data_IF_449648107338
#
_entry.id   IF_449648107338
#
_cell.length_a   1.000
_cell.length_b   1.000
_cell.length_c   1.000
_cell.angle_alpha   90.00
_cell.angle_beta   90.00
_cell.angle_gamma   90.00
#
_symmetry.space_group_name_H-M   'P 1'
#
loop_
_entity.id
_entity.type
_entity.pdbx_description
1 polymer ?
#
# COMPACT_ATOMS: atom_id res chain seq x y z
N UNK A 1 -59.70 -15.06 0.22
CA UNK A 1 -58.89 -14.50 0.66
C UNK A 1 -58.50 -15.03 2.43
N UNK A 2 -59.39 -16.49 2.88
CA UNK A 2 -59.50 -16.68 4.46
C UNK A 2 -59.10 -18.01 4.63
N UNK A 3 -59.37 -18.97 3.41
CA UNK A 3 -59.68 -20.31 3.84
C UNK A 3 -58.39 -21.52 3.83
N UNK A 4 -57.34 -20.39 3.35
CA UNK A 4 -56.13 -21.35 2.79
C UNK A 4 -54.82 -20.93 3.96
N UNK A 5 -54.64 -19.19 3.91
CA UNK A 5 -53.87 -19.27 5.20
C UNK A 5 -54.48 -19.48 6.84
N UNK A 6 -55.61 -19.63 6.61
CA UNK A 6 -55.63 -20.07 8.16
C UNK A 6 -55.70 -21.65 8.40
N UNK A 7 -55.54 -22.52 7.16
CA UNK A 7 -55.40 -23.46 7.70
C UNK A 7 -53.93 -23.80 7.50
N UNK A 8 -53.50 -23.29 6.63
CA UNK A 8 -51.86 -23.68 6.99
C UNK A 8 -50.92 -22.67 7.84
N UNK A 9 -51.68 -22.23 8.50
CA UNK A 9 -51.75 -21.24 10.32
C UNK A 9 -51.79 -22.56 10.88
N UNK A 10 -52.91 -22.83 11.07
CA UNK A 10 -53.29 -24.74 12.09
C UNK A 10 -52.45 -25.63 11.92
N UNK A 11 -52.26 -25.75 10.57
CA UNK A 11 -51.29 -26.77 10.54
C UNK A 11 -49.16 -26.78 10.55
N UNK A 12 -49.34 -25.28 10.59
CA UNK A 12 -48.15 -24.97 10.65
C UNK A 12 -47.70 -24.43 12.29
N UNK A 13 -48.64 -24.56 13.35
CA UNK A 13 -48.72 -24.21 14.26
C UNK A 13 -47.67 -24.14 15.09
N UNK A 14 -47.47 -25.95 15.21
CA UNK A 14 -46.42 -27.07 15.88
C UNK A 14 -45.10 -26.67 15.90
N UNK A 15 -44.66 -25.59 14.33
CA UNK A 15 -43.12 -25.29 14.33
C UNK A 15 -43.23 -23.92 14.41
N UNK A 16 -43.72 -23.44 15.12
CA UNK A 16 -43.99 -21.87 15.73
C UNK A 16 -42.00 -21.49 16.52
N UNK A 17 -41.24 -22.84 17.24
CA UNK A 17 -40.16 -22.72 17.86
C UNK A 17 -39.15 -22.61 16.77
N UNK A 18 -39.48 -22.35 15.59
CA UNK A 18 -38.52 -22.09 14.64
C UNK A 18 -38.89 -21.08 13.31
N UNK A 19 -39.07 -20.00 13.53
CA UNK A 19 -39.60 -19.23 12.40
C UNK A 19 -39.58 -19.09 11.19
N UNK A 20 -38.35 -19.17 11.14
CA UNK A 20 -38.09 -19.78 9.51
C UNK A 20 -38.18 -20.65 8.85
N UNK A 21 -37.98 -21.77 9.58
CA UNK A 21 -38.69 -23.16 9.37
C UNK A 21 -39.96 -23.33 8.63
N UNK A 22 -41.29 -22.92 10.01
CA UNK A 22 -43.07 -22.43 9.94
C UNK A 22 -42.82 -21.51 8.12
N UNK A 23 -42.05 -20.53 8.05
CA UNK A 23 -41.91 -19.92 6.82
C UNK A 23 -41.84 -20.79 5.40
N UNK A 24 -40.89 -21.25 6.29
CA UNK A 24 -40.75 -22.31 4.78
C UNK A 24 -41.76 -23.65 4.21
N UNK A 25 -42.19 -24.20 5.34
CA UNK A 25 -42.78 -25.16 5.09
C UNK A 25 -44.67 -24.26 4.73
N UNK A 26 -44.49 -23.30 5.29
CA UNK A 26 -45.96 -22.96 4.70
C UNK A 26 -45.98 -22.09 3.54
N UNK A 27 -44.84 -21.66 3.17
CA UNK A 27 -44.80 -21.15 1.47
C UNK A 27 -45.00 -22.88 0.87
N UNK A 28 -44.04 -23.75 1.07
CA UNK A 28 -44.41 -25.22 0.20
C UNK A 28 -46.26 -25.23 0.30
N UNK A 29 -46.71 -25.73 1.53
CA UNK A 29 -47.73 -25.72 1.51
C UNK A 29 -48.62 -25.14 0.69
N UNK A 30 -48.56 -24.02 0.60
CA UNK A 30 -49.27 -22.95 -0.20
C UNK A 30 -49.09 -23.15 -1.17
N UNK A 31 -48.33 -23.01 -2.15
CA UNK A 31 -47.61 -24.28 -3.47
C UNK A 31 -48.41 -25.13 -3.61
N UNK A 32 -48.45 -26.34 -2.83
CA UNK A 32 -49.14 -27.37 -3.21
C UNK A 32 -50.59 -26.94 -3.16
N UNK A 33 -51.40 -26.52 -2.59
CA UNK A 33 -52.69 -26.23 -2.40
C UNK A 33 -53.14 -25.30 -3.53
N UNK A 34 -52.18 -24.11 -3.99
CA UNK A 34 -52.37 -23.65 -5.10
C UNK A 34 -52.30 -24.78 -6.33
N UNK A 35 -51.67 -25.67 -6.57
CA UNK A 35 -51.32 -26.19 -7.50
C UNK A 35 -52.28 -27.49 -8.00
N UNK A 36 -52.54 -27.95 -6.64
CA UNK A 36 -54.35 -28.93 -6.95
C UNK A 36 -55.07 -28.16 -6.89
N UNK A 37 -55.69 -26.92 -6.74
CA UNK A 37 -56.54 -26.31 -7.01
C UNK A 37 -56.56 -25.68 -8.68
N UNK A 38 -55.84 -25.41 -8.67
CA UNK A 38 -55.31 -25.07 -10.33
C UNK A 38 -55.54 -26.83 -10.91
N UNK A 39 -55.70 -27.95 -10.72
CA UNK A 39 -55.77 -29.12 -11.42
C UNK A 39 -57.27 -29.37 -11.21
N UNK A 40 -58.17 -28.85 -10.13
CA UNK A 40 -59.45 -29.07 -10.59
C UNK A 40 -60.35 -28.19 -11.09
N UNK A 41 -59.46 -26.75 -11.14
CA UNK A 41 -60.05 -25.76 -12.07
C UNK A 41 -60.06 -26.17 -13.45
N UNK A 42 -59.12 -27.36 -13.75
CA UNK A 42 -58.53 -27.77 -14.94
C UNK A 42 -59.80 -28.96 -15.35
N UNK A 43 -60.34 -29.79 -14.43
CA UNK A 43 -61.75 -30.84 -14.21
C UNK A 43 -62.36 -30.18 -14.46
N UNK A 44 -62.51 -28.80 -14.53
CA UNK A 44 -64.12 -28.09 -14.81
C UNK A 44 -64.82 -27.31 -13.28
N UNK A 45 -64.26 -27.38 -12.29
CA UNK A 45 -64.54 -27.00 -11.12
C UNK A 45 -64.96 -25.74 -10.98
N UNK A 46 -65.32 -24.95 -10.22
CA UNK A 46 -65.16 -23.38 -10.02
C UNK A 46 -64.43 -22.95 -9.00
N UNK A 47 -63.30 -21.94 -9.17
CA UNK A 47 -62.25 -21.56 -8.57
C UNK A 47 -62.67 -21.84 -6.98
N UNK A 48 -63.37 -21.74 -6.88
CA UNK A 48 -64.30 -21.52 -5.15
C UNK A 48 -64.35 -23.29 -4.71
N UNK A 49 -65.17 -23.67 -5.37
CA UNK A 49 -65.04 -24.93 -5.27
C UNK A 49 -64.03 -26.20 -5.34
N UNK A 50 -62.78 -25.80 -6.69
CA UNK A 50 -61.76 -26.49 -6.82
C UNK A 50 -60.52 -26.02 -5.42
N UNK A 51 -61.15 -24.76 -4.62
CA UNK A 51 -60.11 -24.43 -3.60
C UNK A 51 -60.55 -24.87 -2.28
N UNK A 52 -61.89 -25.51 -2.35
CA UNK A 52 -62.40 -26.15 -1.05
C UNK A 52 -62.14 -27.67 -1.96
N UNK A 53 -61.97 -27.89 -2.79
CA UNK A 53 -61.84 -29.59 -2.95
C UNK A 53 -60.77 -30.33 -2.73
N UNK A 54 -59.43 -28.87 -3.22
CA UNK A 54 -57.53 -29.26 -2.62
C UNK A 54 -57.97 -29.23 -1.39
N UNK A 55 -58.66 -28.39 -0.71
CA UNK A 55 -58.54 -28.60 0.93
C UNK A 55 -59.01 -29.59 1.82
N UNK A 56 -59.90 -30.47 0.74
CA UNK A 56 -61.06 -31.77 1.06
C UNK A 56 -59.60 -32.93 1.19
N UNK A 57 -59.24 -32.80 -0.21
CA UNK A 57 -57.68 -33.87 -0.63
C UNK A 57 -56.79 -33.90 0.55
N UNK A 58 -56.48 -32.74 1.12
CA UNK A 58 -55.70 -32.98 2.07
C UNK A 58 -55.66 -33.85 3.24
N UNK A 59 -56.41 -34.26 3.43
CA UNK A 59 -57.20 -34.91 4.29
C UNK A 59 -57.36 -34.80 5.71
N UNK A 60 -57.35 -35.41 6.61
CA UNK A 60 -57.39 -35.04 8.11
C UNK A 60 -56.53 -33.95 9.07
N UNK A 61 -56.55 -32.86 8.86
CA UNK A 61 -55.99 -31.98 9.65
C UNK A 61 -54.89 -32.28 10.92
N UNK A 62 -55.32 -33.10 11.79
CA UNK A 62 -54.55 -33.16 12.99
C UNK A 62 -53.81 -34.19 12.47
N UNK A 63 -53.83 -35.01 11.78
CA UNK A 63 -52.85 -35.87 11.21
C UNK A 63 -51.60 -35.18 10.38
N UNK A 64 -52.11 -34.18 9.48
CA UNK A 64 -51.34 -33.57 8.48
C UNK A 64 -50.32 -32.86 9.46
N UNK A 65 -51.07 -32.12 10.61
CA UNK A 65 -50.06 -31.51 11.40
C UNK A 65 -49.04 -32.21 12.32
N UNK A 66 -49.75 -33.91 12.91
CA UNK A 66 -48.62 -34.54 12.88
C UNK A 66 -47.28 -35.09 12.37
N UNK A 67 -47.89 -35.21 11.29
CA UNK A 67 -46.46 -35.76 10.38
C UNK A 67 -46.04 -34.44 9.95
N UNK A 68 -46.16 -33.29 9.60
CA UNK A 68 -45.28 -32.19 9.70
C UNK A 68 -44.58 -32.18 10.55
N UNK A 69 -44.87 -31.99 11.50
CA UNK A 69 -44.26 -31.89 12.66
C UNK A 69 -42.91 -33.18 13.21
N UNK A 70 -43.46 -34.28 12.70
CA UNK A 70 -42.42 -35.56 13.07
C UNK A 70 -41.09 -35.30 12.00
N UNK A 71 -41.86 -35.03 10.65
CA UNK A 71 -40.52 -34.94 9.25
C UNK A 71 -40.06 -33.79 9.56
N UNK A 72 -40.47 -32.77 10.61
CA UNK A 72 -39.50 -31.22 10.55
C UNK A 72 -38.78 -31.52 12.04
N UNK A 73 -38.80 -33.07 12.73
CA UNK A 73 -38.55 -32.48 14.51
C UNK A 73 -36.86 -32.46 14.37
N UNK A 74 -36.22 -33.61 13.20
CA UNK A 74 -34.60 -33.27 13.07
C UNK A 74 -34.39 -32.22 12.61
N UNK A 75 -34.80 -31.36 12.10
CA UNK A 75 -34.48 -29.93 11.21
C UNK A 75 -34.55 -28.78 12.50
N UNK A 76 -35.59 -28.88 13.25
CA UNK A 76 -35.02 -28.12 14.27
C UNK A 76 -34.06 -28.26 15.33
N UNK A 77 -33.85 -29.48 15.75
CA UNK A 77 -33.06 -29.96 16.71
C UNK A 77 -31.54 -29.35 15.89
N UNK A 78 -31.15 -29.73 14.31
CA UNK A 78 -30.17 -29.22 14.04
C UNK A 78 -30.09 -28.08 13.58
N UNK A 79 -31.25 -27.35 13.41
CA UNK A 79 -31.00 -25.91 13.05
C UNK A 79 -30.50 -25.12 14.39
N UNK A 80 -31.20 -25.62 15.96
CA UNK A 80 -31.07 -24.97 17.31
C UNK A 80 -29.84 -25.42 17.48
N UNK A 81 -29.03 -26.54 17.34
CA UNK A 81 -27.49 -26.71 17.37
C UNK A 81 -26.44 -25.84 16.65
N UNK A 82 -26.83 -25.31 15.80
CA UNK A 82 -26.31 -24.72 14.79
C UNK A 82 -26.08 -23.17 15.17
N UNK A 83 -27.26 -22.64 15.36
CA UNK A 83 -27.50 -21.56 16.11
C UNK A 83 -26.65 -21.00 17.13
N UNK A 84 -26.81 -22.20 17.93
CA UNK A 84 -26.32 -22.22 19.38
C UNK A 84 -24.67 -22.31 18.94
N UNK A 85 -23.90 -22.91 18.47
CA UNK A 85 -22.47 -23.24 18.26
C UNK A 85 -22.31 -22.17 17.81
N UNK A 86 -23.19 -21.81 16.35
CA UNK A 86 -22.69 -19.96 15.72
C UNK A 86 -22.15 -19.15 17.05
N UNK A 87 -23.33 -18.93 17.71
CA UNK A 87 -22.89 -17.84 18.66
C UNK A 87 -22.27 -18.42 20.00
N UNK A 88 -21.46 -19.44 20.10
CA UNK A 88 -20.46 -19.81 20.97
C UNK A 88 -18.95 -19.37 20.52
N UNK A 89 -19.22 -19.91 19.31
CA UNK A 89 -18.01 -19.72 18.60
C UNK A 89 -17.37 -18.48 17.63
N UNK A 90 -18.68 -17.86 17.01
CA UNK A 90 -18.03 -17.12 16.19
C UNK A 90 -18.00 -15.61 16.76
N UNK A 91 -18.80 -15.62 17.74
CA UNK A 91 -19.15 -13.84 18.63
C UNK A 91 -17.49 -13.93 19.50
N UNK A 92 -16.82 -15.11 20.19
CA UNK A 92 -15.98 -15.01 21.14
C UNK A 92 -14.25 -15.14 19.86
N UNK A 93 -14.51 -15.88 18.64
CA UNK A 93 -13.81 -15.97 17.97
C UNK A 93 -13.50 -14.64 17.51
N UNK A 94 -14.37 -14.00 17.27
CA UNK A 94 -14.34 -12.14 16.03
C UNK A 94 -13.78 -11.31 17.42
N UNK A 95 -14.26 -11.47 18.73
CA UNK A 95 -13.12 -10.29 19.63
C UNK A 95 -11.81 -10.98 20.08
N UNK A 96 -11.71 -12.42 19.72
CA UNK A 96 -10.14 -13.14 20.07
C UNK A 96 -9.59 -12.36 18.90
N UNK A 97 -10.26 -11.93 17.90
CA UNK A 97 -9.46 -11.71 16.37
C UNK A 97 -9.30 -10.15 16.30
N UNK A 98 -10.00 -9.99 17.18
CA UNK A 98 -10.00 -8.13 17.36
C UNK A 98 -8.79 -8.00 18.38
N UNK A 99 -8.81 -8.54 19.39
CA UNK A 99 -7.92 -8.11 20.29
C UNK A 99 -6.69 -8.74 20.16
N UNK A 100 -6.01 -9.72 18.94
CA UNK A 100 -5.35 -10.14 18.20
C UNK A 100 -4.38 -9.35 17.62
N UNK A 101 -5.01 -8.61 16.52
CA UNK A 101 -5.03 -7.41 15.67
C UNK A 101 -4.73 -6.07 16.55
N UNK A 102 -5.75 -5.87 17.26
CA UNK A 102 -5.42 -4.55 18.25
C UNK A 102 -4.11 -4.82 18.90
N UNK A 103 -3.66 -5.96 19.74
CA UNK A 103 -2.66 -6.01 20.48
C UNK A 103 -1.56 -6.33 19.45
N UNK A 104 -1.45 -6.86 18.15
CA UNK A 104 -0.75 -6.49 16.54
C UNK A 104 -0.05 -5.30 16.52
N UNK A 105 -1.28 -4.49 16.46
CA UNK A 105 -1.12 -3.00 15.91
C UNK A 105 -0.60 -1.72 17.77
N UNK A 106 -0.91 -2.42 18.60
CA UNK A 106 -0.16 -1.54 19.43
C UNK A 106 1.46 -2.12 19.92
N UNK A 107 1.65 -3.92 19.67
CA UNK A 107 2.95 -3.99 19.54
C UNK A 107 3.41 -3.06 18.22
N UNK A 108 3.43 -3.10 16.87
CA UNK A 108 4.03 -2.03 15.54
C UNK A 108 3.90 -0.54 16.31
N UNK A 109 3.14 -0.03 17.39
CA UNK A 109 3.45 1.08 17.71
C UNK A 109 4.40 1.31 18.72
N UNK A 110 4.40 0.46 19.26
CA UNK A 110 5.77 0.35 20.70
C UNK A 110 6.71 0.13 20.11
N UNK A 111 6.89 -1.20 18.85
CA UNK A 111 8.46 -1.40 18.27
C UNK A 111 8.52 0.57 17.41
N UNK A 112 7.70 0.35 16.73
CA UNK A 112 7.70 1.96 15.94
C UNK A 112 8.16 3.23 16.94
N UNK A 113 7.75 3.12 18.20
CA UNK A 113 8.43 4.28 19.46
C UNK A 113 9.90 3.98 19.83
N UNK A 114 10.18 2.58 19.99
CA UNK A 114 11.19 2.02 20.35
C UNK A 114 12.17 1.92 19.40
N UNK A 115 11.87 1.83 18.69
CA UNK A 115 12.87 1.99 17.03
C UNK A 115 13.01 3.39 16.74
N UNK A 116 11.49 4.33 16.91
CA UNK A 116 11.91 5.61 16.31
C UNK A 116 12.39 6.72 17.59
N UNK A 117 12.55 5.89 19.04
CA UNK A 117 12.73 6.89 20.11
C UNK A 117 14.29 7.59 19.20
N UNK A 118 14.37 8.68 19.33
CA UNK A 118 15.74 9.86 19.47
C UNK A 118 16.82 9.65 20.37
N UNK A 119 16.38 9.07 22.01
CA UNK A 119 17.28 9.03 22.50
C UNK A 119 18.44 7.80 21.99
N UNK A 120 18.65 8.24 21.08
CA UNK A 120 19.73 7.17 20.31
C UNK A 120 21.10 6.76 21.19
N UNK A 121 21.51 7.52 22.06
CA UNK A 121 22.20 6.91 23.23
C UNK A 121 22.03 7.60 24.19
N UNK A 122 22.17 6.27 25.40
CA UNK A 122 22.47 7.44 26.67
C UNK A 122 23.30 8.33 26.71
N UNK A 123 23.24 8.74 27.48
CA UNK A 123 24.43 10.17 28.05
C UNK A 123 25.83 9.53 28.20
N UNK A 124 25.74 8.30 28.72
CA UNK A 124 27.25 7.41 29.20
C UNK A 124 27.80 6.74 27.97
N UNK A 125 27.05 6.42 26.57
CA UNK A 125 27.72 5.93 25.81
C UNK A 125 27.78 7.30 24.92
N UNK A 126 27.59 8.38 24.71
CA UNK A 126 27.52 9.94 24.15
C UNK A 126 28.83 10.18 24.82
N UNK A 127 28.87 10.22 26.04
CA UNK A 127 29.95 10.89 26.63
C UNK A 127 31.56 10.04 26.41
N UNK A 128 31.32 8.58 25.66
CA UNK A 128 32.71 8.47 25.59
C UNK A 128 32.86 8.48 24.21
N UNK A 129 31.96 9.09 23.08
CA UNK A 129 32.65 9.47 21.90
C UNK A 129 33.62 10.68 21.60
N UNK A 130 34.10 10.68 20.89
CA UNK A 130 35.11 12.03 20.37
C UNK A 130 33.90 13.07 19.60
N UNK A 131 34.04 14.09 19.64
CA UNK A 131 33.19 15.31 19.04
C UNK A 131 33.20 14.64 17.10
N UNK A 132 34.17 14.41 16.81
CA UNK A 132 33.70 13.83 15.27
C UNK A 132 32.85 12.44 15.58
N UNK A 133 33.11 11.67 16.53
CA UNK A 133 31.69 10.31 16.05
C UNK A 133 30.64 10.93 16.85
N UNK A 134 30.72 11.59 17.91
CA UNK A 134 28.94 12.32 17.86
C UNK A 134 28.42 12.43 16.75
N UNK A 135 28.81 13.49 16.00
CA UNK A 135 29.07 14.36 14.64
C UNK A 135 28.61 13.07 13.86
N UNK A 136 28.95 12.21 13.79
CA UNK A 136 29.09 11.29 12.59
C UNK A 136 27.50 10.61 13.06
N UNK A 137 26.95 10.26 13.78
CA UNK A 137 26.60 9.05 14.54
C UNK A 137 24.97 9.96 15.06
N UNK A 138 24.86 10.91 15.92
CA UNK A 138 23.53 11.66 16.12
C UNK A 138 23.36 13.18 15.06
N UNK A 139 24.54 13.54 13.86
CA UNK A 139 24.33 14.97 13.78
C UNK A 139 24.64 16.21 14.59
N UNK A 140 24.80 17.18 14.34
CA UNK A 140 24.47 18.29 15.22
C UNK A 140 23.32 18.53 15.98
N UNK A 141 23.55 17.86 17.16
CA UNK A 141 22.50 18.43 18.32
C UNK A 141 21.75 19.55 18.45
N UNK A 142 22.77 20.34 18.23
CA UNK A 142 21.75 21.99 18.52
C UNK A 142 20.80 21.98 16.84
N UNK A 143 20.78 21.22 16.01
CA UNK A 143 20.13 21.20 15.15
C UNK A 143 18.40 21.16 15.19
N UNK A 144 17.59 22.54 14.39
CA UNK A 144 16.24 22.26 14.47
C UNK A 144 15.81 21.14 13.83
N UNK A 145 16.68 20.59 12.56
CA UNK A 145 16.12 19.27 11.45
C UNK A 145 17.36 18.48 11.30
N UNK A 146 16.44 17.83 10.76
CA UNK A 146 17.47 16.63 10.45
C UNK A 146 18.33 16.46 8.96
N UNK A 147 17.89 17.67 8.05
CA UNK A 147 18.85 18.13 7.12
C UNK A 147 19.61 19.13 7.52
N UNK A 148 19.58 19.92 8.28
CA UNK A 148 20.70 20.75 9.07
C UNK A 148 21.72 19.95 10.41
N UNK A 149 20.89 19.28 10.56
CA UNK A 149 21.90 18.13 11.40
C UNK A 149 23.09 17.47 10.52
N UNK A 150 22.49 16.71 9.14
CA UNK A 150 23.46 16.29 8.30
C UNK A 150 24.54 17.52 7.46
N UNK A 151 23.95 18.61 7.23
CA UNK A 151 24.69 19.25 6.39
C UNK A 151 26.02 20.00 7.48
N UNK A 152 25.97 19.50 8.67
CA UNK A 152 27.07 19.85 9.62
C UNK A 152 28.19 18.86 9.18
N UNK A 153 27.94 17.35 8.89
CA UNK A 153 28.45 16.15 8.41
C UNK A 153 28.84 16.52 7.51
N UNK A 154 28.46 17.74 6.26
CA UNK A 154 28.76 17.28 5.24
C UNK A 154 30.27 17.98 4.82
N UNK A 155 29.25 19.50 5.84
CA UNK A 155 30.34 20.62 5.94
C UNK A 155 31.58 20.49 7.02
N UNK A 156 31.83 19.55 7.45
CA UNK A 156 32.75 19.19 7.72
C UNK A 156 34.06 18.42 7.57
N UNK A 157 33.08 17.27 6.34
CA UNK A 157 33.63 16.62 5.47
C UNK A 157 33.30 16.68 4.53
N UNK A 158 33.56 17.62 3.59
CA UNK A 158 33.05 17.77 1.67
C UNK A 158 32.86 16.82 0.54
N UNK A 159 34.02 16.23 0.83
CA UNK A 159 34.52 15.51 -0.49
C UNK A 159 34.45 14.04 -0.17
N UNK A 160 33.32 13.52 0.75
CA UNK A 160 33.08 12.04 1.31
C UNK A 160 31.66 11.75 0.22
N UNK A 161 31.66 11.17 -0.33
CA UNK A 161 30.22 10.70 -1.02
C UNK A 161 29.63 10.23 -0.29
N UNK A 162 29.76 9.19 0.90
CA UNK A 162 28.55 8.93 1.24
C UNK A 162 28.09 9.47 2.17
N UNK A 163 28.60 10.80 3.51
CA UNK A 163 28.13 11.33 3.87
C UNK A 163 27.12 12.61 3.02
N UNK A 164 27.62 12.66 2.06
CA UNK A 164 26.85 14.11 0.61
C UNK A 164 25.90 13.54 -0.08
N UNK A 165 25.68 12.30 -0.34
CA UNK A 165 24.81 10.96 -0.48
C UNK A 165 23.40 10.78 0.32
N UNK A 166 23.67 10.69 1.67
CA UNK A 166 22.59 10.62 2.67
C UNK A 166 22.05 12.25 3.08
N UNK A 167 22.94 13.47 3.18
CA UNK A 167 22.64 14.86 3.15
C UNK A 167 21.56 14.99 2.32
N UNK A 168 22.22 14.46 0.34
CA UNK A 168 21.00 15.37 -0.47
C UNK A 168 19.85 14.25 -0.52
N UNK A 169 19.90 13.15 0.08
CA UNK A 169 18.76 12.24 0.23
C UNK A 169 17.67 12.79 1.33
N UNK A 170 18.26 13.32 2.59
CA UNK A 170 17.41 14.06 3.35
C UNK A 170 16.93 15.40 2.40
N UNK A 171 18.18 16.16 2.30
CA UNK A 171 17.69 17.12 2.00
C UNK A 171 16.52 17.33 0.46
N UNK A 172 16.28 15.94 0.15
CA UNK A 172 15.32 16.00 -1.33
C UNK A 172 13.95 15.25 -0.18
N UNK A 173 14.18 14.40 0.65
CA UNK A 173 12.86 13.92 1.29
C UNK A 173 11.79 14.99 2.24
N UNK A 174 12.72 16.59 2.69
CA UNK A 174 11.87 16.98 2.86
C UNK A 174 11.63 18.12 1.94
N UNK A 175 12.22 18.03 0.86
CA UNK A 175 11.46 19.35 -0.13
C UNK A 175 10.22 18.30 -0.55
N UNK A 176 10.49 17.47 -1.09
CA UNK A 176 9.55 16.77 -2.83
C UNK A 176 7.82 16.59 -1.72
N UNK A 177 7.96 16.58 -0.86
CA UNK A 177 6.21 16.86 -0.07
C UNK A 177 5.67 18.16 -0.72
N UNK A 178 6.20 19.17 -0.86
CA UNK A 178 6.25 20.25 -1.42
C UNK A 178 5.99 20.56 -2.73
N UNK A 179 6.59 19.54 -3.77
CA UNK A 179 6.39 19.31 -4.99
C UNK A 179 4.80 19.20 -5.52
N UNK A 180 4.06 19.62 -6.28
CA UNK A 180 2.86 19.09 -6.49
C UNK A 180 3.01 17.94 -6.93
N UNK A 181 1.62 17.37 -6.37
CA UNK A 181 1.19 16.00 -6.38
C UNK A 181 0.54 15.40 -7.89
N UNK A 182 1.31 14.99 -8.97
CA UNK A 182 0.93 14.19 -10.17
C UNK A 182 0.79 12.60 -9.63
N UNK A 183 0.47 12.51 -8.56
CA UNK A 183 0.32 10.90 -8.67
C UNK A 183 -1.16 10.32 -9.19
N UNK A 184 -1.38 9.41 -9.82
CA UNK A 184 -2.51 8.55 -9.91
C UNK A 184 -2.57 7.74 -8.95
N UNK A 185 -4.05 7.62 -8.27
CA UNK A 185 -4.94 7.39 -7.29
C UNK A 185 -4.38 6.16 -6.68
N UNK A 186 -3.36 6.27 -5.34
CA UNK A 186 -3.91 5.13 -4.10
C UNK A 186 -2.67 4.79 -3.51
N UNK A 187 -1.78 4.95 -3.77
CA UNK A 187 -0.78 4.65 -2.83
C UNK A 187 0.36 5.98 -3.08
N UNK A 188 -0.32 6.95 -1.62
CA UNK A 188 1.07 8.12 -1.69
C UNK A 188 2.50 7.04 -1.17
N UNK A 189 3.15 7.78 -0.74
CA UNK A 189 4.56 7.17 0.02
C UNK A 189 4.32 6.51 0.90
N UNK A 190 3.46 6.76 1.61
CA UNK A 190 2.54 5.83 2.86
C UNK A 190 2.00 4.38 2.47
N UNK A 191 2.38 3.90 1.16
CA UNK A 191 1.82 2.68 0.80
C UNK A 191 3.28 1.53 1.41
N UNK A 192 4.17 1.96 1.62
CA UNK A 192 5.10 0.63 2.58
C UNK A 192 4.49 0.85 4.14
N UNK A 193 4.00 -0.33 4.02
CA UNK A 193 4.32 -0.89 5.97
C UNK A 193 4.82 -0.10 6.97
N UNK A 194 5.99 0.77 6.88
CA UNK A 194 6.06 1.57 7.67
C UNK A 194 5.96 2.96 7.61
N UNK A 195 5.40 3.41 8.87
CA UNK A 195 4.87 4.42 9.58
C UNK A 195 6.31 5.73 8.97
N UNK A 196 6.27 5.75 7.93
CA UNK A 196 7.18 7.62 7.50
C UNK A 196 6.43 8.40 8.44
N UNK A 197 7.50 8.65 9.45
CA UNK A 197 7.47 9.46 10.21
C UNK A 197 6.61 10.87 9.86
N UNK A 198 5.22 10.40 9.99
CA UNK A 198 3.95 11.79 10.00
C UNK A 198 4.04 12.31 11.00
N UNK A 199 3.53 13.55 10.82
CA UNK A 199 3.73 14.77 12.18
C UNK A 199 4.61 15.75 12.92
N UNK A 200 5.52 14.96 13.02
CA UNK A 200 6.59 15.79 14.10
C UNK A 200 7.99 15.98 13.69
N UNK A 201 8.72 15.72 12.03
CA UNK A 201 9.47 16.60 11.87
C UNK A 201 9.26 17.95 11.22
N UNK A 202 9.89 19.14 12.11
CA UNK A 202 9.42 20.08 11.33
C UNK A 202 10.32 20.06 9.65
N UNK A 203 9.17 20.34 8.78
CA UNK A 203 9.61 20.79 7.23
C UNK A 203 10.94 21.92 7.66
N UNK A 204 11.60 21.28 6.94
CA UNK A 204 12.78 23.14 6.87
C UNK A 204 12.04 24.04 6.50
N UNK A 205 12.10 25.37 6.98
CA UNK A 205 11.57 26.59 6.41
C UNK A 205 12.22 26.55 4.94
N UNK A 206 11.55 26.42 3.67
CA UNK A 206 11.69 26.24 2.63
C UNK A 206 11.88 27.74 2.18
N UNK A 207 12.76 28.28 1.81
CA UNK A 207 12.20 29.49 1.32
C UNK A 207 11.38 30.19 0.28
N UNK A 208 10.70 29.78 -0.10
CA UNK A 208 9.82 29.51 -1.51
C UNK A 208 8.71 28.83 -1.39
N UNK A 209 7.10 29.43 -1.71
CA UNK A 209 6.53 28.74 -2.01
C UNK A 209 6.23 28.22 -3.81
N UNK A 210 6.89 28.42 -4.22
CA UNK A 210 6.83 28.58 -5.96
C UNK A 210 7.44 27.14 -6.28
N UNK A 211 6.45 25.95 -6.97
CA UNK A 211 7.46 24.99 -6.73
C UNK A 211 8.18 24.84 -8.38
N UNK A 212 8.65 25.44 -9.00
CA UNK A 212 9.38 26.03 -9.76
C UNK A 212 10.46 26.24 -9.28
N UNK A 213 11.06 27.19 -8.37
CA UNK A 213 12.24 27.80 -7.45
C UNK A 213 12.11 26.60 -6.68
N UNK A 214 11.15 25.76 -5.99
CA UNK A 214 11.70 24.56 -5.34
C UNK A 214 12.48 23.27 -6.02
N UNK A 215 11.80 23.36 -7.34
CA UNK A 215 12.28 22.41 -8.04
C UNK A 215 13.98 22.76 -8.77
N UNK A 216 13.94 23.71 -9.07
CA UNK A 216 15.57 24.51 -9.42
C UNK A 216 16.43 24.04 -8.32
N UNK A 217 16.24 24.85 -6.91
CA UNK A 217 16.76 24.64 -5.64
C UNK A 217 17.76 23.28 -5.48
N UNK A 218 16.80 22.24 -5.52
CA UNK A 218 16.76 20.81 -5.10
C UNK A 218 17.60 19.88 -6.36
N UNK A 219 17.37 20.79 -7.53
CA UNK A 219 18.35 20.18 -8.93
C UNK A 219 19.81 20.65 -8.28
N UNK A 220 19.85 22.07 -8.02
CA UNK A 220 21.37 22.52 -7.83
C UNK A 220 21.97 22.29 -6.91
N UNK A 221 21.07 21.41 -5.57
CA UNK A 221 21.52 20.02 -4.72
C UNK A 221 22.46 18.89 -5.37
N UNK A 222 21.46 18.56 -5.96
CA UNK A 222 21.77 17.60 -6.51
C UNK A 222 22.93 17.55 -7.22
N UNK A 223 23.29 18.82 -8.28
CA UNK A 223 24.10 18.93 -8.89
C UNK A 223 25.19 18.48 -8.09
N UNK A 224 25.27 19.96 -6.93
CA UNK A 224 27.02 19.85 -6.18
C UNK A 224 27.19 18.28 -5.50
N UNK A 225 25.70 17.74 -5.37
CA UNK A 225 25.99 16.50 -4.79
C UNK A 225 26.92 15.45 -5.84
N UNK A 226 26.66 15.56 -7.09
CA UNK A 226 26.88 14.43 -8.20
C UNK A 226 28.47 15.26 -8.26
N UNK A 227 29.11 16.15 -7.83
CA UNK A 227 30.61 16.75 -8.16
C UNK A 227 31.08 15.97 -7.06
N UNK A 228 31.09 15.68 -6.19
CA UNK A 228 31.80 14.31 -5.52
C UNK A 228 31.77 12.75 -5.94
N UNK A 229 30.46 12.41 -6.78
CA UNK A 229 30.57 11.28 -6.96
C UNK A 229 30.35 11.06 -8.36
N UNK A 230 31.06 11.49 -9.75
CA UNK A 230 30.04 12.08 -10.75
C UNK A 230 29.75 10.80 -11.93
N UNK A 231 30.21 9.71 -10.97
CA UNK A 231 30.27 8.05 -11.93
C UNK A 231 28.97 7.80 -11.49
N UNK A 232 28.25 8.01 -10.30
CA UNK A 232 27.05 7.58 -9.55
C UNK A 232 25.62 8.08 -10.32
N UNK A 233 25.23 6.74 -10.98
CA UNK A 233 23.94 6.90 -11.75
C UNK A 233 22.41 7.62 -10.69
N UNK A 234 23.26 7.82 -9.10
CA UNK A 234 21.74 8.19 -8.17
C UNK A 234 21.52 9.45 -8.42
N UNK A 235 22.28 10.57 -8.61
CA UNK A 235 22.15 12.05 -8.88
C UNK A 235 21.42 12.19 -10.16
N UNK A 236 21.65 11.89 -10.99
CA UNK A 236 20.78 12.05 -12.47
C UNK A 236 19.12 11.25 -12.31
N UNK A 237 19.10 10.05 -11.65
CA UNK A 237 18.18 9.00 -11.48
C UNK A 237 17.27 10.03 -10.69
N UNK A 238 17.57 10.51 -9.26
CA UNK A 238 17.02 11.67 -8.43
C UNK A 238 16.47 12.89 -9.38
N UNK A 239 17.20 13.51 -9.96
CA UNK A 239 16.95 14.75 -10.84
C UNK A 239 15.46 14.61 -11.71
N UNK A 240 15.93 13.16 -12.45
CA UNK A 240 14.96 12.68 -13.38
C UNK A 240 13.61 12.14 -12.48
N UNK A 241 13.41 11.70 -11.76
CA UNK A 241 12.16 11.34 -10.70
C UNK A 241 11.60 12.65 -10.34
N UNK A 242 12.63 13.61 -9.61
CA UNK A 242 11.60 15.30 -9.46
C UNK A 242 11.42 16.04 -9.90
N UNK A 243 11.73 15.85 -11.54
CA UNK A 243 11.21 16.59 -12.62
C UNK A 243 10.13 15.80 -13.16
N UNK A 244 10.03 14.54 -13.49
CA UNK A 244 8.52 13.68 -13.37
C UNK A 244 7.40 13.98 -12.36
N UNK A 245 8.10 14.10 -11.14
CA UNK A 245 7.22 14.65 -10.44
C UNK A 245 6.39 15.78 -10.23
N UNK A 246 7.01 16.70 -11.17
CA UNK A 246 6.76 17.99 -11.36
C UNK A 246 6.08 18.24 -12.40
N UNK A 247 6.07 17.51 -13.56
CA UNK A 247 5.55 17.94 -15.08
C UNK A 247 5.03 16.70 -15.68
N UNK A 248 4.45 15.43 -14.65
CA UNK A 248 3.64 14.91 -15.30
C UNK A 248 2.84 13.87 -14.41
N UNK A 249 1.78 13.20 -14.85
CA UNK A 249 0.88 12.09 -13.78
C UNK A 249 1.15 11.42 -15.16
N UNK A 250 1.31 9.71 -14.73
CA UNK A 250 0.44 8.48 -15.30
C UNK A 250 -0.64 8.25 -15.33
N UNK A 251 -1.30 8.04 -16.07
CA UNK A 251 -2.65 7.18 -16.33
C UNK A 251 -3.03 5.86 -16.36
N UNK A 252 -3.13 5.41 -15.06
CA UNK A 252 -3.57 3.88 -15.39
C UNK A 252 -4.79 3.38 -15.69
N UNK A 253 -4.78 2.33 -16.55
CA UNK A 253 -6.14 1.91 -16.87
C UNK A 253 -7.08 1.96 -16.02
N UNK A 254 -8.16 2.21 -16.37
CA UNK A 254 -9.54 1.99 -15.50
C UNK A 254 -10.39 3.02 -16.73
N UNK A 255 -11.85 3.20 -15.91
CA UNK A 255 -12.72 3.86 -16.11
C UNK A 255 -12.47 5.04 -16.17
N UNK A 256 -12.82 6.35 -17.42
CA UNK A 256 -13.19 7.11 -16.76
C UNK A 256 -13.97 8.04 -16.35
N UNK A 257 -14.04 9.06 -16.03
CA UNK A 257 -15.47 9.86 -15.36
C UNK A 257 -16.70 9.47 -16.27
N UNK A 258 -16.73 8.87 -17.26
CA UNK A 258 -18.01 8.61 -18.38
C UNK A 258 -17.98 7.34 -18.66
N UNK A 259 -17.32 6.40 -18.29
CA UNK A 259 -17.03 5.14 -18.32
C UNK A 259 -16.41 4.70 -19.54
N UNK A 260 -16.00 5.35 -20.32
CA UNK A 260 -14.77 5.57 -21.36
C UNK A 260 -13.47 4.85 -20.96
N UNK A 261 -12.84 3.36 -21.93
CA UNK A 261 -11.53 3.35 -21.18
C UNK A 261 -10.41 4.29 -21.14
N UNK A 262 -10.36 4.30 -20.15
CA UNK A 262 -8.98 5.30 -20.27
C UNK A 262 -7.59 4.79 -20.57
N UNK A 263 -7.24 4.95 -21.61
CA UNK A 263 -6.08 4.40 -22.59
C UNK A 263 -4.60 4.78 -21.68
N UNK A 264 -4.25 4.07 -21.41
CA UNK A 264 -2.77 4.06 -20.77
C UNK A 264 -1.91 4.93 -21.24
N UNK A 265 -0.93 5.77 -21.03
CA UNK A 265 -0.63 7.29 -21.20
C UNK A 265 -0.06 8.11 -20.18
N UNK A 266 0.37 9.30 -20.62
CA UNK A 266 1.33 10.28 -19.41
C UNK A 266 0.17 11.49 -19.69
N UNK A 267 0.12 12.28 -18.88
CA UNK A 267 -0.34 13.76 -18.76
C UNK A 267 1.30 14.60 -18.33
N UNK A 268 1.24 15.25 -19.96
CA UNK A 268 2.60 16.06 -19.30
C UNK A 268 1.69 17.29 -19.39
N UNK A 269 2.50 18.10 -17.99
CA UNK A 269 1.65 19.28 -17.83
C UNK A 269 2.39 20.62 -18.21
N UNK A 270 4.37 20.23 -18.41
CA UNK A 270 5.29 21.02 -18.24
C UNK A 270 6.65 20.39 -19.42
N UNK A 271 6.83 20.46 -20.95
CA UNK A 271 6.71 19.48 -21.59
C UNK A 271 7.90 19.98 -21.30
N UNK A 272 8.63 20.98 -21.29
CA UNK A 272 10.33 21.49 -20.94
C UNK A 272 11.13 20.72 -19.66
N UNK A 273 10.07 20.67 -18.91
CA UNK A 273 10.57 19.91 -17.69
C UNK A 273 10.62 18.77 -17.99
N UNK A 274 9.75 18.10 -18.33
CA UNK A 274 9.72 16.78 -18.62
C UNK A 274 10.68 16.06 -19.73
N UNK A 275 10.82 16.75 -21.00
CA UNK A 275 12.15 16.33 -21.68
C UNK A 275 13.51 16.65 -21.05
N UNK A 276 13.73 17.58 -19.76
CA UNK A 276 14.55 17.60 -19.25
C UNK A 276 14.63 16.27 -17.92
N UNK A 277 13.80 15.42 -17.68
CA UNK A 277 13.37 14.35 -17.35
C UNK A 277 14.39 13.47 -17.70
N UNK A 278 13.75 13.27 -19.06
CA UNK A 278 14.05 12.05 -20.48
C UNK A 278 16.07 12.46 -20.30
N UNK A 279 16.26 13.06 -20.40
CA UNK A 279 17.62 13.59 -20.20
C UNK A 279 18.60 13.13 -19.30
N UNK A 280 18.04 13.75 -18.24
CA UNK A 280 18.71 13.25 -16.95
C UNK A 280 18.33 11.27 -16.60
N UNK A 281 17.40 10.72 -17.37
CA UNK A 281 17.37 9.49 -17.46
C UNK A 281 18.39 8.68 -18.26
N UNK A 282 18.47 9.27 -19.28
CA UNK A 282 19.61 9.43 -20.32
C UNK A 282 20.70 8.89 -19.73
N UNK A 283 21.28 9.98 -18.86
CA UNK A 283 22.28 10.10 -18.58
C UNK A 283 22.78 9.38 -17.02
N UNK A 284 21.63 9.45 -16.14
CA UNK A 284 21.64 8.29 -14.83
C UNK A 284 21.77 6.43 -15.98
N UNK A 285 20.95 5.86 -17.05
CA UNK A 285 21.40 4.85 -17.80
C UNK A 285 23.07 4.56 -18.16
N UNK A 286 23.43 6.07 -18.11
CA UNK A 286 24.92 5.79 -18.88
C UNK A 286 26.32 5.78 -17.51
N UNK A 287 25.53 6.43 -16.85
CA UNK A 287 26.74 6.25 -15.34
C UNK A 287 27.12 4.61 -14.98
N UNK A 288 28.52 4.36 -14.94
CA UNK A 288 28.85 3.33 -14.82
C UNK A 288 28.33 2.38 -13.45
N UNK A 289 27.89 3.37 -12.64
CA UNK A 289 27.63 1.98 -11.18
C UNK A 289 26.56 3.28 -10.88
N UNK A 290 25.52 2.59 -9.48
CA UNK A 290 24.48 3.07 -8.75
C UNK A 290 25.05 2.95 -7.34
N UNK A 291 25.18 3.94 -6.28
CA UNK A 291 25.41 3.84 -4.65
C UNK A 291 24.79 4.73 -4.26
N UNK A 292 23.68 3.78 -3.06
CA UNK A 292 23.30 5.05 -2.08
C UNK A 292 23.42 5.10 -0.77
N UNK A 293 24.78 4.37 -0.82
CA UNK A 293 25.63 4.60 0.49
C UNK A 293 25.05 4.15 2.09
N UNK A 294 23.73 3.40 1.67
CA UNK A 294 22.73 3.51 2.85
C UNK A 294 23.40 2.67 4.16
N UNK A 295 24.36 1.73 3.62
CA UNK A 295 24.88 0.55 4.16
C UNK A 295 25.89 0.96 5.19
N UNK A 296 27.00 1.79 3.42
CA UNK A 296 28.15 2.60 4.24
C UNK A 296 28.23 3.38 5.76
N UNK A 297 27.23 3.86 5.51
CA UNK A 297 26.92 5.56 6.04
C UNK A 297 26.68 4.50 7.81
N UNK A 298 25.57 3.38 7.70
CA UNK A 298 25.13 2.41 8.69
C UNK A 298 26.51 2.01 8.84
N UNK A 299 27.58 1.36 8.74
CA UNK A 299 28.41 0.99 9.29
C UNK A 299 29.45 1.59 9.90
N UNK A 300 29.91 3.14 8.99
CA UNK A 300 30.59 3.98 9.67
C UNK A 300 29.91 4.51 11.11
N UNK A 301 28.61 4.78 10.97
CA UNK A 301 28.18 5.08 12.46
C UNK A 301 27.94 3.87 13.32
N UNK A 302 28.14 2.84 13.03
CA UNK A 302 28.04 1.83 14.08
C UNK A 302 29.35 1.64 14.45
N UNK A 303 30.69 2.00 13.54
CA UNK A 303 32.52 1.83 13.85
C UNK A 303 32.40 2.68 15.12
N UNK A 304 31.64 4.29 14.70
CA UNK A 304 31.73 5.10 16.03
C UNK A 304 31.07 5.08 16.90
N UNK A 305 30.73 4.22 16.92
CA UNK A 305 29.85 3.51 18.80
C UNK A 305 30.85 2.67 19.51
N UNK A 306 31.00 3.30 20.72
CA UNK A 306 32.03 2.55 21.40
C UNK A 306 31.10 1.20 21.96
N UNK A 307 31.92 0.02 21.76
CA UNK A 307 31.61 -1.43 22.79
C UNK A 307 30.22 -0.87 24.28
N UNK A 308 29.21 -1.20 23.68
CA UNK A 308 28.03 -1.62 24.51
C UNK A 308 28.46 -1.83 25.89
N UNK A 309 28.72 -1.43 26.86
CA UNK A 309 28.68 -2.55 28.38
C UNK A 309 27.02 -2.93 28.92
N UNK A 310 25.98 -2.78 27.86
CA UNK A 310 24.88 -3.09 28.27
C UNK A 310 24.02 -4.06 27.57
N UNK A 311 23.49 -5.06 27.23
CA UNK A 311 22.84 -5.65 26.10
C UNK A 311 21.92 -5.44 25.17
N UNK A 312 21.13 -4.35 25.66
CA UNK A 312 19.69 -3.81 25.41
C UNK A 312 20.54 -2.72 24.51
N UNK A 313 21.57 -1.84 25.46
CA UNK A 313 22.31 -1.08 24.13
C UNK A 313 23.08 -1.54 23.13
N UNK A 314 23.66 -3.15 23.26
CA UNK A 314 23.93 -3.87 21.89
C UNK A 314 23.37 -3.87 20.83
N UNK A 315 21.79 -3.60 21.22
CA UNK A 315 20.71 -4.10 19.63
C UNK A 315 20.02 -3.10 19.84
N UNK A 316 19.62 -2.23 21.20
CA UNK A 316 19.16 -0.72 20.40
C UNK A 316 19.40 0.15 19.45
N UNK A 317 21.21 0.22 19.91
CA UNK A 317 21.89 1.34 19.29
C UNK A 317 21.89 0.81 17.59
N UNK A 318 22.23 -0.71 17.01
CA UNK A 318 22.70 -0.48 15.91
C UNK A 318 21.10 -0.81 14.88
N UNK A 319 20.16 -0.89 15.45
CA UNK A 319 18.55 -0.62 14.97
C UNK A 319 18.34 0.76 14.65
N UNK A 320 18.52 1.55 15.95
CA UNK A 320 18.21 2.96 15.51
C UNK A 320 19.08 3.67 14.39
N UNK A 321 20.47 3.26 14.45
CA UNK A 321 21.19 3.72 13.10
C UNK A 321 20.78 3.62 11.93
N UNK A 322 20.86 2.39 11.97
CA UNK A 322 20.35 1.50 10.62
C UNK A 322 19.16 1.99 10.09
N UNK A 323 18.04 1.97 10.83
CA UNK A 323 16.42 2.97 10.48
C UNK A 323 16.88 4.28 10.25
N UNK A 324 17.73 4.99 11.09
CA UNK A 324 17.30 6.66 10.88
C UNK A 324 18.28 6.70 9.48
N UNK A 325 19.61 5.58 8.84
CA UNK A 325 20.21 5.54 7.62
C UNK A 325 18.58 5.40 6.54
N UNK A 326 18.31 4.29 7.09
CA UNK A 326 16.97 3.81 6.10
C UNK A 326 15.92 4.66 5.64
N UNK A 327 15.42 5.61 6.66
CA UNK A 327 14.12 6.15 6.77
C UNK A 327 14.28 7.64 5.40
N UNK A 328 15.48 7.74 5.38
CA UNK A 328 16.20 8.85 4.69
C UNK A 328 15.49 8.51 3.24
N UNK A 329 15.87 7.36 2.86
CA UNK A 329 15.95 6.87 1.37
C UNK A 329 14.54 6.25 1.03
N UNK A 330 13.72 5.61 1.91
CA UNK A 330 11.85 5.76 1.99
C UNK A 330 11.68 6.80 0.94
N UNK A 331 11.35 8.12 0.73
CA UNK A 331 10.68 9.19 0.69
C UNK A 331 11.45 8.92 -0.85
N UNK A 332 12.53 8.83 -1.28
CA UNK A 332 13.20 8.59 -2.34
C UNK A 332 12.86 7.40 -3.19
N UNK A 333 12.96 6.47 -2.57
CA UNK A 333 12.11 5.08 -2.84
C UNK A 333 11.05 5.49 -3.75
N UNK A 334 9.75 6.02 -3.15
CA UNK A 334 8.49 6.87 -3.48
C UNK A 334 8.74 7.21 -4.96
N UNK A 335 9.73 7.98 -4.98
CA UNK A 335 10.13 8.93 -6.08
C UNK A 335 10.36 7.98 -7.09
N UNK A 336 11.39 7.33 -6.81
CA UNK A 336 11.60 5.85 -7.97
C UNK A 336 10.38 5.39 -8.28
N UNK A 337 10.04 4.79 -8.05
CA UNK A 337 8.38 4.02 -8.38
C UNK A 337 7.67 5.07 -9.31
N UNK A 338 7.09 6.05 -9.00
CA UNK A 338 6.65 7.02 -9.90
C UNK A 338 7.29 7.44 -11.37
N UNK A 339 8.79 7.95 -10.93
CA UNK A 339 9.56 7.99 -12.23
C UNK A 339 9.33 6.82 -13.65
N UNK A 340 9.60 5.30 -12.51
CA UNK A 340 9.37 4.27 -13.71
C UNK A 340 8.33 3.98 -14.77
N UNK A 341 6.90 4.12 -13.17
CA UNK A 341 5.26 3.96 -13.74
C UNK A 341 5.19 4.94 -14.96
N UNK A 342 6.03 6.39 -14.78
CA UNK A 342 6.14 7.58 -15.63
C UNK A 342 6.43 7.23 -17.04
N UNK A 343 7.70 6.51 -17.06
CA UNK A 343 8.29 6.32 -18.07
C UNK A 343 7.97 5.13 -18.63
N UNK A 344 7.23 4.06 -17.84
CA UNK A 344 6.81 3.25 -18.48
C UNK A 344 5.37 3.50 -19.78
N UNK A 345 4.54 4.14 -18.73
CA UNK A 345 3.50 4.78 -19.29
C UNK A 345 4.07 5.50 -20.81
N UNK A 346 4.81 6.24 -20.10
CA UNK A 346 5.41 6.94 -21.71
C UNK A 346 5.61 6.67 -23.09
N UNK A 347 6.66 5.40 -22.39
CA UNK A 347 6.62 4.50 -23.60
C UNK A 347 5.41 3.49 -24.53
N UNK A 348 4.66 3.69 -23.68
CA UNK A 348 3.48 2.78 -24.34
C UNK A 348 2.49 3.53 -25.51
N UNK A 349 2.50 4.70 -24.47
CA UNK A 349 1.84 6.05 -25.47
C UNK A 349 2.87 6.27 -26.92
N UNK A 350 3.90 6.18 -26.87
CA UNK A 350 4.67 6.19 -27.78
C UNK A 350 5.18 5.41 -29.09
N UNK A 351 4.65 3.89 -28.24
CA UNK A 351 4.08 2.68 -29.23
C UNK A 351 2.91 2.88 -30.01
N UNK A 352 1.85 3.58 -29.00
CA UNK A 352 1.33 3.60 -29.67
C UNK A 352 0.69 4.68 -30.42
N UNK A 353 1.57 5.74 -30.51
CA UNK A 353 1.56 7.14 -31.19
C UNK A 353 2.96 6.42 -32.86
N UNK A 354 3.27 4.93 -33.30
CA UNK A 354 4.23 4.14 -34.10
C UNK A 354 5.68 4.58 -33.64
N UNK A 355 5.57 5.67 -32.56
CA UNK A 355 7.06 5.53 -32.25
C UNK A 355 8.32 4.14 -31.52
N UNK A 356 7.92 3.02 -32.07
CA UNK A 356 8.16 1.88 -31.03
C UNK A 356 9.80 1.75 -30.65
N UNK A 357 10.66 2.58 -31.90
CA UNK A 357 12.13 2.17 -31.30
C UNK A 357 12.49 3.41 -29.62
N UNK A 358 11.84 4.50 -30.23
CA UNK A 358 12.05 5.43 -29.23
C UNK A 358 11.40 4.90 -27.40
N UNK A 359 10.13 4.15 -27.77
CA UNK A 359 9.55 3.30 -26.79
C UNK A 359 10.97 2.35 -26.11
N UNK A 360 10.91 1.76 -27.06
CA UNK A 360 11.73 0.39 -26.75
C UNK A 360 13.38 1.06 -26.22
N UNK A 361 13.99 1.96 -26.50
CA UNK A 361 14.83 2.64 -26.06
C UNK A 361 14.71 3.26 -24.50
N UNK A 362 13.71 3.55 -24.47
CA UNK A 362 13.22 4.37 -22.65
C UNK A 362 13.25 2.99 -22.10
N UNK A 363 12.28 2.19 -22.30
CA UNK A 363 12.12 0.85 -21.88
C UNK A 363 13.82 0.15 -21.14
N UNK A 364 14.65 0.46 -22.51
CA UNK A 364 15.63 -0.80 -21.95
C UNK A 364 16.86 0.71 -20.88
N UNK A 365 16.16 1.88 -21.02
CA UNK A 365 17.13 3.02 -20.17
C UNK A 365 16.38 2.48 -18.64
N UNK A 366 15.16 2.32 -18.55
CA UNK A 366 14.64 2.06 -17.17
C UNK A 366 15.64 0.32 -17.09
N UNK A 367 15.32 -0.35 -17.36
CA UNK A 367 15.83 -1.91 -17.44
C UNK A 367 17.36 -1.38 -17.06
N UNK A 368 18.23 -0.62 -17.65
CA UNK A 368 19.33 -0.69 -17.26
C UNK A 368 20.18 0.21 -15.77
N UNK A 369 19.38 1.31 -15.89
CA UNK A 369 19.34 1.86 -14.21
C UNK A 369 18.65 0.72 -13.34
N UNK A 370 17.90 -0.16 -13.38
CA UNK A 370 16.98 -0.85 -12.36
C UNK A 370 18.04 -1.97 -12.09
N UNK A 371 19.01 -2.35 -13.25
CA UNK A 371 20.21 -3.70 -13.37
C UNK A 371 21.50 -2.68 -12.55
N UNK A 372 21.40 -1.77 -12.35
CA UNK A 372 22.94 -1.44 -11.47
C UNK A 372 22.57 -0.89 -10.26
N UNK A 373 21.45 -0.84 -10.11
CA UNK A 373 20.68 -0.70 -8.86
C UNK A 373 20.53 -1.91 -7.90
N UNK A 374 20.09 -2.82 -8.75
CA UNK A 374 20.51 -4.39 -7.94
C UNK A 374 21.76 -4.66 -7.76
N UNK A 375 22.48 -4.48 -8.84
CA UNK A 375 24.28 -4.47 -8.79
C UNK A 375 24.93 -4.27 -7.23
N UNK A 376 24.08 -2.47 -7.38
CA UNK A 376 24.60 -1.90 -5.95
C UNK A 376 24.27 -1.83 -4.75
N UNK A 377 23.29 -2.44 -4.35
CA UNK A 377 22.22 -2.86 -3.50
C UNK A 377 23.12 -3.03 -2.66
N UNK A 378 22.34 -2.26 -1.03
CA UNK A 378 23.42 -2.99 0.28
C UNK A 378 22.55 -3.48 0.84
N UNK A 379 21.10 -3.09 0.72
CA UNK A 379 20.09 -3.73 1.37
C UNK A 379 19.00 -4.38 0.96
N UNK A 380 18.31 -5.36 1.70
CA UNK A 380 16.99 -5.65 0.80
C UNK A 380 16.39 -5.14 0.65
N UNK A 381 15.53 -3.75 0.85
CA UNK A 381 14.55 -2.66 0.40
C UNK A 381 15.39 -2.17 -1.02
N UNK A 382 16.29 -1.88 -1.41
CA UNK A 382 17.16 -1.66 -2.69
C UNK A 382 16.81 -2.54 -3.43
N UNK A 383 17.45 -4.18 -3.06
CA UNK A 383 16.85 -5.37 -4.28
C UNK A 383 15.42 -5.43 -4.80
N UNK A 384 14.71 -5.25 -3.37
CA UNK A 384 13.60 -5.60 -3.97
C UNK A 384 12.70 -4.16 -4.90
N UNK A 385 13.10 -2.94 -4.70
CA UNK A 385 12.92 -1.96 -5.40
C UNK A 385 13.38 -1.81 -6.74
N UNK A 386 14.81 -2.65 -7.15
CA UNK A 386 15.44 -2.80 -8.46
C UNK A 386 14.57 -4.02 -8.93
N UNK A 387 14.58 -4.91 -8.07
CA UNK A 387 13.68 -6.10 -9.10
C UNK A 387 12.05 -5.97 -9.30
N UNK A 388 11.62 -4.80 -8.48
CA UNK A 388 10.04 -3.94 -9.18
C UNK A 388 10.17 -3.47 -10.26
N UNK A 389 11.24 -2.53 -10.13
CA UNK A 389 11.57 -1.66 -11.44
C UNK A 389 12.33 -2.01 -12.98
N UNK A 390 13.17 -3.35 -12.33
CA UNK A 390 13.38 -4.49 -13.52
C UNK A 390 11.69 -5.02 -14.62
N UNK A 391 11.12 -5.88 -13.00
CA UNK A 391 10.27 -6.75 -13.95
C UNK A 391 9.30 -5.39 -14.40
N UNK A 392 9.07 -4.23 -14.15
CA UNK A 392 8.14 -3.30 -14.79
C UNK A 392 8.80 -2.79 -16.20
N UNK A 393 9.76 -3.22 -16.47
CA UNK A 393 10.62 -2.91 -17.36
C UNK A 393 10.27 -4.01 -18.57
N UNK A 394 10.01 -4.82 -17.64
CA UNK A 394 10.33 -6.68 -18.97
C UNK A 394 9.23 -6.37 -19.23
N UNK A 395 7.73 -6.51 -18.32
CA UNK A 395 6.59 -6.45 -18.42
C UNK A 395 6.11 -5.10 -19.56
N UNK A 396 6.64 -3.87 -19.66
CA UNK A 396 6.43 -3.12 -20.11
C UNK A 396 6.61 -3.31 -21.70
N UNK A 397 8.12 -4.15 -21.63
CA UNK A 397 8.52 -4.00 -22.96
C UNK A 397 7.48 -5.41 -24.06
N UNK A 398 6.80 -6.10 -23.67
CA UNK A 398 5.80 -7.15 -23.90
C UNK A 398 4.83 -5.75 -24.63
N UNK A 399 4.44 -5.08 -24.12
CA UNK A 399 3.53 -4.44 -24.00
C UNK A 399 3.50 -3.26 -25.31
N UNK A 400 5.00 -3.36 -25.42
CA UNK A 400 5.47 -2.20 -26.70
C UNK A 400 5.56 -3.46 -27.86
N UNK A 401 5.20 -4.42 -28.20
CA UNK A 401 5.76 -5.30 -28.89
C UNK A 401 4.53 -5.50 -30.02
#
# INVERSE_FOLDING_TARGET
MGTHDDLIDRLTSRLRVDPELRADVAAELRAHLEDAAAEYVRGGYSDQAAAAQAVRALGDEADLARQLWQANRRRIALRRVCRWAARVLLVPGAVAVIVLVAWGLRQQRQFGSFVGSTRLLSDGVAGRMTEDERLIVLGDAGADTYVRAQRAIVDRWPDNPIYRANYVAAYVAARVRRLPRYTSGGIGPAGGVLPVWEERTPLDDVATDDPAALLAEVVAELDRAAAADPDNALYPLLRAALRVQASSEARQDGAGPEGEPLRPGVLIGDEAVFARALEDTRLAAARPHYAAHEADLARIRLEAIPKSRRLMDAVTLPLAVGNRAAQVWVATYGLQRNWARTLAAYARQLAAEGRRDEALQLNRQLRTIAAKRGAGSQTIIESLLATALYALALHNEADIH
#
